data_IF_387104822646
#
_entry.id   IF_387104822646
#
_cell.length_a   1.000
_cell.length_b   1.000
_cell.length_c   1.000
_cell.angle_alpha   90.00
_cell.angle_beta   90.00
_cell.angle_gamma   90.00
#
_symmetry.space_group_name_H-M   'P 1'
#
loop_
_entity.id
_entity.type
_entity.pdbx_description
1 polymer ?
#
# COMPACT_ATOMS: atom_id res chain seq x y z
N UNK A 1 24.15 76.66 55.35
CA UNK A 1 24.66 74.96 55.01
C UNK A 1 23.29 74.99 53.45
N UNK A 2 23.96 74.79 52.28
CA UNK A 2 22.87 74.51 51.21
C UNK A 2 24.21 73.26 50.79
N UNK A 3 25.09 72.90 50.97
CA UNK A 3 26.10 71.69 50.15
C UNK A 3 25.67 70.49 50.66
N UNK A 4 24.81 69.96 51.39
CA UNK A 4 24.24 68.67 52.26
C UNK A 4 22.89 68.31 51.10
N UNK A 5 21.72 68.96 51.29
CA UNK A 5 21.38 69.12 49.78
C UNK A 5 21.61 69.03 48.38
N UNK A 6 22.49 69.37 48.07
CA UNK A 6 22.89 69.38 46.55
C UNK A 6 23.85 67.93 46.30
N UNK A 7 24.98 68.02 47.32
CA UNK A 7 25.50 66.56 47.43
C UNK A 7 24.34 64.94 47.15
N UNK A 8 23.30 65.37 47.93
CA UNK A 8 22.09 63.83 48.05
C UNK A 8 21.78 64.27 46.68
N UNK A 9 20.75 65.58 46.07
CA UNK A 9 20.42 65.30 44.97
C UNK A 9 21.21 64.83 43.76
N UNK A 10 22.35 65.09 43.93
CA UNK A 10 23.50 64.85 42.39
C UNK A 10 23.65 63.44 42.56
N UNK A 11 23.79 63.17 43.83
CA UNK A 11 23.64 61.32 44.02
C UNK A 11 22.84 60.21 43.55
N UNK A 12 21.59 61.38 43.60
CA UNK A 12 20.11 60.48 43.26
C UNK A 12 20.16 60.42 41.95
N UNK A 13 20.67 61.85 41.38
CA UNK A 13 19.95 61.16 40.32
C UNK A 13 21.58 60.86 39.39
N UNK A 14 22.92 60.27 39.25
CA UNK A 14 23.85 59.83 39.48
C UNK A 14 22.97 58.08 39.39
N UNK A 15 21.96 57.46 40.56
CA UNK A 15 22.07 56.56 41.07
C UNK A 15 20.53 56.29 39.71
N UNK A 16 20.16 57.54 39.60
CA UNK A 16 18.66 57.16 38.42
C UNK A 16 19.15 56.97 36.91
N UNK A 17 20.52 57.64 36.85
CA UNK A 17 21.21 57.60 35.54
C UNK A 17 21.87 55.71 35.04
N UNK A 18 22.44 55.94 36.32
CA UNK A 18 23.03 54.35 36.49
C UNK A 18 21.81 53.28 35.95
N UNK A 19 21.04 53.24 37.01
CA UNK A 19 19.68 52.47 37.06
C UNK A 19 19.24 52.48 35.47
N UNK A 20 18.76 53.52 34.66
CA UNK A 20 18.09 53.77 33.46
C UNK A 20 18.89 52.83 32.82
N UNK A 21 21.00 53.46 32.75
CA UNK A 21 21.60 52.80 31.99
C UNK A 21 21.82 51.04 31.72
N UNK A 22 21.82 50.73 33.19
CA UNK A 22 21.75 49.28 33.40
C UNK A 22 20.60 48.76 32.53
N UNK A 23 19.24 49.32 32.80
CA UNK A 23 18.08 48.84 32.38
C UNK A 23 18.25 49.00 30.42
N UNK A 24 18.55 49.90 29.98
CA UNK A 24 18.87 49.85 28.57
C UNK A 24 19.94 49.20 28.02
N UNK A 25 20.93 48.77 28.86
CA UNK A 25 21.55 47.13 28.45
C UNK A 25 21.16 46.05 28.44
N UNK A 26 20.24 46.00 29.82
CA UNK A 26 19.48 44.56 29.99
C UNK A 26 18.66 44.68 28.35
N UNK A 27 17.56 45.75 28.29
CA UNK A 27 16.63 45.37 26.94
C UNK A 27 17.48 45.55 25.73
N UNK A 28 18.60 46.33 25.84
CA UNK A 28 19.17 46.06 24.66
C UNK A 28 20.04 44.26 24.07
N UNK A 29 20.20 43.76 25.40
CA UNK A 29 20.80 42.50 25.13
C UNK A 29 19.71 41.66 24.92
N UNK A 30 18.35 41.39 25.44
CA UNK A 30 17.25 41.14 25.28
C UNK A 30 16.80 41.04 23.51
N UNK A 31 16.98 41.67 23.42
CA UNK A 31 16.79 42.82 21.58
C UNK A 31 17.86 41.62 20.95
N UNK A 32 19.16 42.04 21.48
CA UNK A 32 20.19 41.14 20.49
C UNK A 32 20.22 39.74 20.83
N UNK A 33 19.62 39.22 22.14
CA UNK A 33 19.23 37.67 22.01
C UNK A 33 18.27 37.18 21.11
N UNK A 34 16.98 37.94 20.79
CA UNK A 34 15.77 37.41 20.27
C UNK A 34 15.98 37.75 18.65
N UNK A 35 16.98 39.15 18.18
CA UNK A 35 17.37 38.99 16.60
C UNK A 35 18.15 37.95 16.71
N UNK A 36 19.03 37.88 17.53
CA UNK A 36 19.98 36.38 17.61
C UNK A 36 19.44 34.74 17.07
N UNK A 37 18.00 34.85 18.10
CA UNK A 37 17.78 33.50 17.67
C UNK A 37 16.56 33.86 16.42
N UNK A 38 16.55 35.05 15.69
CA UNK A 38 15.88 35.03 14.41
C UNK A 38 16.64 34.57 13.22
N UNK A 39 17.62 34.96 13.35
CA UNK A 39 18.93 35.10 12.10
C UNK A 39 19.06 34.02 12.37
N UNK A 40 19.48 33.17 13.54
CA UNK A 40 20.17 31.64 13.31
C UNK A 40 18.93 30.99 12.87
N UNK A 41 17.59 31.20 13.02
CA UNK A 41 16.33 30.42 12.47
C UNK A 41 16.41 30.18 10.98
N UNK A 42 16.68 32.08 10.10
CA UNK A 42 16.09 32.44 9.31
C UNK A 42 17.56 31.31 8.39
N UNK A 43 19.04 31.09 9.08
CA UNK A 43 20.18 31.01 8.14
C UNK A 43 19.85 29.41 7.94
N UNK A 44 19.53 28.77 8.83
CA UNK A 44 18.83 27.41 9.47
C UNK A 44 18.01 26.90 8.22
N UNK A 45 17.21 27.82 7.78
CA UNK A 45 15.86 27.71 7.07
C UNK A 45 16.17 28.07 5.01
N UNK A 46 17.70 28.66 5.23
CA UNK A 46 18.24 28.95 4.44
C UNK A 46 18.78 27.75 3.35
N UNK A 47 19.74 26.77 4.93
CA UNK A 47 20.68 25.40 4.88
C UNK A 47 19.81 25.00 4.15
N UNK A 48 18.22 24.74 4.98
CA UNK A 48 17.26 23.65 4.70
C UNK A 48 16.69 23.44 3.41
N UNK A 49 16.25 25.08 2.63
CA UNK A 49 15.80 25.11 1.06
C UNK A 49 16.97 24.91 0.57
N UNK A 50 18.19 25.54 0.82
CA UNK A 50 19.37 25.21 -0.89
C UNK A 50 19.19 23.30 -0.56
N UNK A 51 19.22 22.75 0.69
CA UNK A 51 19.76 21.01 0.74
C UNK A 51 18.09 20.83 -0.16
N UNK A 52 17.07 21.33 0.77
CA UNK A 52 16.27 20.90 -0.36
C UNK A 52 15.82 20.79 -1.83
N UNK A 53 16.44 21.93 -1.98
CA UNK A 53 16.69 22.09 -3.52
C UNK A 53 17.34 21.17 -4.58
N UNK A 54 18.87 20.80 -4.23
CA UNK A 54 19.52 20.07 -4.29
C UNK A 54 19.07 18.62 -4.39
N UNK A 55 17.99 18.14 -3.42
CA UNK A 55 17.35 16.96 -3.49
C UNK A 55 16.48 16.51 -4.46
N UNK A 56 15.24 18.00 -4.62
CA UNK A 56 14.77 17.96 -5.51
C UNK A 56 15.76 18.22 -7.45
N UNK A 57 16.64 19.21 -7.29
CA UNK A 57 17.18 18.75 -8.50
C UNK A 57 17.87 17.02 -8.65
N UNK A 58 18.25 16.63 -7.84
CA UNK A 58 19.13 15.82 -8.14
C UNK A 58 17.99 14.32 -8.74
N UNK A 59 16.51 14.45 -8.16
CA UNK A 59 15.84 13.37 -8.23
C UNK A 59 14.98 13.57 -9.69
N UNK A 60 14.05 15.01 -9.06
CA UNK A 60 13.47 15.58 -10.44
C UNK A 60 13.74 15.90 -11.65
N UNK A 61 15.22 16.50 -11.88
CA UNK A 61 15.81 16.49 -12.84
C UNK A 61 16.82 15.83 -13.46
N UNK A 62 17.60 14.96 -12.26
CA UNK A 62 18.36 14.21 -12.68
C UNK A 62 18.29 12.76 -13.08
N UNK A 63 18.87 12.40 -14.31
CA UNK A 63 19.01 11.17 -15.14
C UNK A 63 18.78 9.79 -14.06
N UNK A 64 19.37 10.41 -12.86
CA UNK A 64 19.45 9.16 -11.60
C UNK A 64 18.55 8.28 -12.10
N UNK A 65 17.02 9.02 -11.28
CA UNK A 65 15.67 7.90 -11.21
C UNK A 65 15.11 8.06 -12.57
N UNK A 66 15.41 8.50 -13.40
CA UNK A 66 14.32 8.74 -14.80
C UNK A 66 13.70 7.46 -14.68
N UNK A 67 14.66 5.96 -15.07
CA UNK A 67 14.02 4.91 -15.13
C UNK A 67 13.27 4.76 -14.55
N UNK A 68 13.71 4.76 -12.84
CA UNK A 68 12.69 3.94 -11.67
C UNK A 68 11.26 5.15 -12.12
N UNK A 69 11.61 6.45 -12.04
CA UNK A 69 10.14 7.23 -11.94
C UNK A 69 9.54 6.75 -12.94
N UNK A 70 10.07 6.24 -14.42
CA UNK A 70 9.30 5.53 -15.19
C UNK A 70 8.60 3.87 -15.32
N UNK A 71 9.48 3.44 -14.48
CA UNK A 71 8.28 2.25 -14.28
C UNK A 71 7.77 2.21 -13.27
N UNK A 72 7.36 2.88 -12.45
CA UNK A 72 6.67 3.31 -11.31
C UNK A 72 5.68 3.78 -11.92
N UNK A 73 5.85 5.10 -12.48
CA UNK A 73 4.57 5.49 -13.14
C UNK A 73 3.91 5.06 -14.36
N UNK A 74 4.62 4.53 -15.29
CA UNK A 74 3.74 3.69 -16.55
C UNK A 74 3.59 2.77 -16.64
N UNK A 75 4.73 1.59 -15.65
CA UNK A 75 4.88 0.24 -16.02
C UNK A 75 4.30 -0.58 -14.88
N UNK A 76 3.61 0.29 -14.01
CA UNK A 76 3.71 -0.83 -12.91
C UNK A 76 2.93 -1.93 -12.74
N UNK A 77 1.91 -2.06 -13.58
CA UNK A 77 1.19 -3.16 -13.37
C UNK A 77 1.87 -4.18 -14.04
N UNK A 78 2.55 -4.19 -15.53
CA UNK A 78 3.50 -4.88 -16.46
C UNK A 78 4.66 -5.65 -16.12
N UNK A 79 5.40 -4.70 -14.88
CA UNK A 79 6.73 -4.70 -14.58
C UNK A 79 6.43 -4.82 -12.94
N UNK A 80 6.18 -3.93 -12.65
CA UNK A 80 6.44 -3.44 -10.82
C UNK A 80 6.16 -4.68 -10.22
N UNK A 81 4.45 -4.83 -10.42
CA UNK A 81 3.61 -5.30 -9.74
C UNK A 81 4.21 -7.05 -9.37
N UNK A 82 4.65 -7.11 -10.81
CA UNK A 82 4.48 -9.17 -10.57
C UNK A 82 5.94 -9.14 -10.14
N UNK A 83 6.49 -8.61 -10.31
CA UNK A 83 7.88 -8.38 -9.13
C UNK A 83 8.12 -8.39 -8.13
N UNK A 84 7.36 -7.59 -7.70
CA UNK A 84 7.38 -6.92 -6.16
C UNK A 84 6.39 -8.27 -5.43
N UNK A 85 5.54 -9.01 -6.18
CA UNK A 85 4.40 -10.39 -5.64
C UNK A 85 5.57 -11.15 -5.46
N UNK A 86 6.15 -11.46 -6.60
CA UNK A 86 7.25 -12.44 -6.87
C UNK A 86 8.14 -12.31 -5.29
N UNK A 87 8.81 -11.13 -5.01
CA UNK A 87 9.17 -10.66 -4.41
C UNK A 87 8.70 -11.14 -2.81
N UNK A 88 7.46 -11.03 -2.84
CA UNK A 88 6.96 -11.15 -1.37
C UNK A 88 6.74 -12.69 -1.36
N UNK A 89 6.20 -13.34 -2.47
CA UNK A 89 5.52 -14.94 -2.02
C UNK A 89 7.14 -15.66 -1.99
N UNK A 90 8.22 -15.94 -2.57
CA UNK A 90 9.52 -16.12 -2.98
C UNK A 90 10.65 -15.46 -2.59
N UNK A 91 10.44 -14.12 -2.06
CA UNK A 91 12.29 -14.03 -1.74
C UNK A 91 12.80 -14.04 -3.18
N UNK A 92 14.59 -13.58 -2.59
CA UNK A 92 15.23 -13.32 -3.89
C UNK A 92 15.15 -14.44 -4.71
N UNK A 93 14.77 -15.67 -4.36
CA UNK A 93 14.85 -16.96 -5.41
C UNK A 93 13.88 -16.77 -6.40
N UNK A 94 12.89 -15.68 -6.51
CA UNK A 94 12.05 -15.91 -7.45
C UNK A 94 12.57 -15.09 -9.15
N UNK A 95 13.84 -14.47 -8.57
CA UNK A 95 14.13 -13.28 -9.52
C UNK A 95 14.87 -13.83 -10.53
N UNK A 96 14.61 -13.73 -12.15
CA UNK A 96 15.72 -13.99 -12.80
C UNK A 96 16.85 -12.85 -12.88
N UNK A 97 17.71 -13.24 -13.98
CA UNK A 97 19.03 -12.17 -13.99
C UNK A 97 18.84 -10.88 -14.71
N UNK A 98 17.40 -11.34 -15.90
CA UNK A 98 16.59 -10.25 -16.89
C UNK A 98 16.39 -9.18 -15.89
N UNK A 99 15.22 -9.70 -14.43
CA UNK A 99 15.12 -8.99 -13.40
C UNK A 99 15.73 -7.77 -12.92
N UNK A 100 16.96 -8.18 -12.50
CA UNK A 100 17.58 -8.12 -11.70
C UNK A 100 18.29 -6.02 -11.69
N UNK A 101 17.83 -5.51 -12.83
CA UNK A 101 17.78 -4.11 -13.39
C UNK A 101 16.72 -3.25 -12.50
N UNK A 102 15.47 -3.48 -13.00
CA UNK A 102 13.95 -3.57 -12.50
C UNK A 102 14.28 -3.41 -11.07
N UNK A 103 15.02 -4.43 -10.32
CA UNK A 103 14.76 -4.82 -8.83
C UNK A 103 15.70 -3.38 -8.17
N UNK A 104 16.96 -3.72 -9.07
CA UNK A 104 17.76 -2.06 -8.58
C UNK A 104 17.41 -1.12 -8.98
N UNK A 105 16.55 -0.74 -9.84
CA UNK A 105 15.83 0.74 -10.07
C UNK A 105 14.70 1.04 -9.14
N UNK A 106 13.52 -0.10 -8.77
CA UNK A 106 13.05 -0.01 -7.36
C UNK A 106 13.15 0.35 -6.26
N UNK A 107 14.42 -0.77 -5.62
CA UNK A 107 15.02 -0.74 -4.63
C UNK A 107 15.44 0.61 -4.32
N UNK A 108 16.19 1.55 -5.23
CA UNK A 108 16.69 2.82 -5.41
C UNK A 108 16.15 3.61 -4.71
N UNK A 109 14.88 3.69 -5.94
CA UNK A 109 13.91 4.77 -5.57
C UNK A 109 13.25 4.91 -4.13
N UNK A 110 12.99 3.54 -3.62
CA UNK A 110 12.49 3.29 -2.46
C UNK A 110 12.90 3.83 -1.65
N UNK A 111 14.09 3.17 -1.15
CA UNK A 111 15.42 3.33 -0.51
C UNK A 111 15.18 5.09 -0.20
N UNK A 112 15.29 5.78 -1.47
CA UNK A 112 15.91 7.34 -1.87
C UNK A 112 14.45 8.07 -0.92
N UNK A 113 13.11 7.16 -1.09
CA UNK A 113 12.09 8.08 -0.66
C UNK A 113 12.18 7.89 0.93
N UNK A 114 12.53 6.43 1.46
CA UNK A 114 12.23 6.27 2.88
C UNK A 114 12.97 7.00 3.65
N UNK A 115 14.31 6.93 3.04
CA UNK A 115 15.43 8.51 3.41
C UNK A 115 15.22 9.80 4.12
N UNK A 116 14.22 9.88 2.73
CA UNK A 116 14.06 11.54 2.85
C UNK A 116 12.99 11.14 4.00
N UNK A 117 11.95 10.49 4.19
CA UNK A 117 11.29 10.58 5.29
C UNK A 117 11.80 10.38 6.83
N UNK A 118 13.00 9.41 6.59
CA UNK A 118 13.89 9.19 7.89
C UNK A 118 14.60 10.67 8.31
N UNK A 119 14.99 11.90 7.71
CA UNK A 119 15.27 12.60 7.73
C UNK A 119 14.21 13.73 7.93
N UNK A 120 13.05 13.43 7.84
CA UNK A 120 11.82 14.71 8.34
C UNK A 120 11.57 13.67 9.43
N UNK A 121 11.28 12.48 9.96
CA UNK A 121 11.01 12.26 11.10
C UNK A 121 12.26 12.72 12.11
N UNK A 122 13.04 12.84 11.50
CA UNK A 122 14.60 13.16 12.68
C UNK A 122 14.80 14.16 12.93
N UNK A 123 13.87 15.30 12.23
CA UNK A 123 13.99 16.42 12.77
C UNK A 123 15.60 17.29 11.60
N UNK A 124 15.87 16.73 10.60
CA UNK A 124 16.64 17.26 9.70
C UNK A 124 15.88 17.72 8.39
N UNK A 125 14.75 17.45 8.31
CA UNK A 125 13.67 17.91 7.66
C UNK A 125 12.23 18.43 8.25
N UNK A 126 11.64 19.17 7.40
CA UNK A 126 10.52 19.22 7.50
C UNK A 126 9.48 18.61 6.35
N UNK A 127 8.63 17.95 7.33
CA UNK A 127 7.58 17.33 6.48
C UNK A 127 7.10 17.54 5.57
N UNK A 128 6.61 19.03 5.58
CA UNK A 128 5.79 20.11 4.85
C UNK A 128 6.58 19.95 2.99
N UNK A 129 8.11 20.45 3.45
CA UNK A 129 8.84 20.70 2.74
C UNK A 129 9.17 19.53 1.98
N UNK A 130 9.33 18.55 2.24
CA UNK A 130 9.07 16.87 1.57
C UNK A 130 7.84 16.80 0.81
N UNK A 131 6.67 16.47 1.09
CA UNK A 131 5.62 17.08 0.81
C UNK A 131 5.68 17.93 -0.36
N UNK A 132 5.83 19.31 -0.23
CA UNK A 132 6.19 20.08 -1.57
C UNK A 132 6.92 20.08 -2.53
N UNK A 133 7.97 18.75 -2.39
CA UNK A 133 8.73 18.52 -3.82
C UNK A 133 8.22 17.12 -3.80
N UNK A 134 7.83 16.44 -2.79
CA UNK A 134 8.06 14.69 -3.36
C UNK A 134 6.35 14.58 -3.26
N UNK A 135 5.41 14.97 -2.79
CA UNK A 135 4.21 14.83 -2.46
C UNK A 135 3.61 13.97 -4.11
N UNK A 136 3.99 14.19 -5.24
CA UNK A 136 3.29 13.58 -6.20
C UNK A 136 3.83 11.70 -5.72
N UNK A 137 4.83 11.54 -5.59
CA UNK A 137 5.29 10.40 -5.40
C UNK A 137 4.73 9.56 -4.40
N UNK A 138 4.68 10.28 -2.93
CA UNK A 138 3.46 9.32 -1.58
C UNK A 138 2.32 9.54 -2.09
N UNK A 139 1.83 10.27 -2.39
CA UNK A 139 0.55 10.18 -3.38
C UNK A 139 0.40 8.71 -3.78
N UNK A 140 1.12 8.86 -4.87
CA UNK A 140 1.41 7.59 -5.81
C UNK A 140 1.56 6.08 -5.51
N UNK A 141 2.87 6.22 -4.22
CA UNK A 141 2.78 4.94 -3.14
C UNK A 141 1.11 5.15 -2.44
N UNK A 142 0.87 5.58 -2.54
CA UNK A 142 -0.40 5.41 -2.06
C UNK A 142 -2.07 5.50 -2.10
N UNK A 143 -2.10 4.99 -3.56
CA UNK A 143 -2.81 4.79 -4.63
C UNK A 143 -3.13 3.37 -4.55
N UNK A 144 -4.78 3.13 -4.66
CA UNK A 144 -5.42 1.65 -3.71
C UNK A 144 -4.80 0.53 -4.89
N UNK A 145 -4.30 0.75 -5.69
CA UNK A 145 -3.86 -0.17 -6.67
C UNK A 145 -2.72 -1.15 -6.68
N UNK A 146 -1.87 -0.43 -5.64
CA UNK A 146 -0.42 -0.31 -5.25
C UNK A 146 -0.55 -0.96 -4.38
N UNK A 147 -1.00 -2.29 -4.12
CA UNK A 147 -1.20 -2.81 -2.69
C UNK A 147 -0.05 -3.95 -2.91
N UNK A 148 0.48 -4.34 -3.93
CA UNK A 148 1.66 -5.21 -3.77
C UNK A 148 2.92 -4.39 -3.35
N UNK A 149 2.68 -3.35 -3.75
CA UNK A 149 4.47 -2.72 -3.11
C UNK A 149 4.00 -2.03 -1.70
N UNK A 150 2.73 -1.67 -0.80
CA UNK A 150 2.57 -2.40 0.38
C UNK A 150 2.62 -3.32 1.05
N UNK A 151 2.22 -4.67 0.39
CA UNK A 151 2.95 -6.22 0.84
C UNK A 151 4.23 -5.95 1.00
N UNK A 152 5.14 -5.46 0.06
CA UNK A 152 6.52 -5.03 -0.50
C UNK A 152 7.00 -4.42 0.46
N UNK A 153 6.67 -3.14 1.13
CA UNK A 153 7.20 -2.54 1.82
C UNK A 153 7.25 -3.05 3.48
N UNK A 154 6.17 -3.92 3.77
CA UNK A 154 5.94 -4.10 4.67
C UNK A 154 6.97 -5.32 5.21
N UNK A 155 6.99 -6.33 4.27
CA UNK A 155 7.78 -7.57 3.87
C UNK A 155 9.29 -7.60 4.20
N UNK A 156 9.80 -6.23 3.54
CA UNK A 156 11.10 -5.63 3.55
C UNK A 156 11.48 -4.58 3.99
N UNK A 157 10.74 -4.47 5.56
CA UNK A 157 10.69 -3.42 6.51
C UNK A 157 11.10 -2.00 6.26
N UNK A 158 10.40 -1.50 4.99
CA UNK A 158 10.11 -0.24 4.40
C UNK A 158 9.40 0.62 5.82
N UNK A 159 9.66 0.92 6.74
CA UNK A 159 9.07 1.09 7.65
C UNK A 159 8.14 2.66 7.74
N UNK A 160 8.68 3.61 7.12
CA UNK A 160 8.23 5.54 7.10
C UNK A 160 7.40 4.93 6.06
N UNK A 161 8.20 4.24 4.94
CA UNK A 161 7.04 4.13 3.62
C UNK A 161 5.55 3.44 3.75
N UNK A 162 5.88 2.19 4.62
CA UNK A 162 4.65 1.65 5.17
C UNK A 162 3.72 2.21 6.05
N UNK A 163 4.02 2.76 6.88
CA UNK A 163 3.24 3.83 7.51
C UNK A 163 2.44 4.53 6.82
N UNK A 164 2.91 5.30 5.84
CA UNK A 164 2.86 6.44 5.09
C UNK A 164 1.46 6.14 4.18
N UNK A 165 2.19 5.03 3.45
CA UNK A 165 0.93 4.10 2.87
C UNK A 165 0.21 3.54 3.41
N UNK A 166 0.14 3.27 5.02
CA UNK A 166 -0.95 2.68 5.34
C UNK A 166 -1.27 1.27 5.58
N UNK A 167 -0.35 0.55 5.22
CA UNK A 167 0.24 -0.60 4.89
C UNK A 167 -0.51 -1.59 6.32
N UNK A 168 -0.88 -2.75 5.65
CA UNK A 168 -1.25 -3.86 7.38
C UNK A 168 -0.02 -4.58 7.60
N UNK A 169 0.29 -4.78 8.43
CA UNK A 169 1.13 -5.63 9.14
C UNK A 169 0.85 -6.84 9.14
N UNK A 170 0.04 -7.81 8.60
CA UNK A 170 -0.64 -8.91 8.34
C UNK A 170 -0.69 -9.15 6.38
N UNK A 171 -0.44 -10.30 5.93
CA UNK A 171 -0.80 -11.24 4.50
C UNK A 171 -2.65 -11.42 4.74
N UNK A 172 -3.09 -11.09 3.73
CA UNK A 172 -4.76 -11.17 3.63
C UNK A 172 -4.54 -12.20 2.21
N UNK A 173 -5.71 -12.94 1.66
CA UNK A 173 -5.76 -13.41 0.16
C UNK A 173 -7.61 -13.30 -0.15
N UNK A 174 -7.66 -13.43 -0.77
CA UNK A 174 -9.28 -13.39 -1.18
C UNK A 174 -9.48 -14.81 -2.29
N UNK A 175 -10.38 -15.47 -2.03
CA UNK A 175 -11.14 -16.64 -2.45
C UNK A 175 -12.14 -16.44 -2.67
N UNK A 176 -12.70 -16.76 -4.04
CA UNK A 176 -13.75 -16.80 -4.31
C UNK A 176 -14.17 -17.56 -5.41
N UNK A 177 -13.92 -19.02 -5.33
CA UNK A 177 -13.82 -19.64 -6.43
C UNK A 177 -13.31 -21.49 -5.80
N UNK A 178 -13.04 -22.35 -6.78
CA UNK A 178 -12.46 -23.09 -6.59
C UNK A 178 -11.21 -24.05 -5.47
N UNK A 179 -10.74 -22.83 -4.80
CA UNK A 179 -10.18 -22.94 -3.42
C UNK A 179 -10.79 -22.37 -1.98
N UNK A 180 -12.41 -21.98 -2.36
CA UNK A 180 -13.16 -21.46 -1.26
C UNK A 180 -13.20 -22.99 -0.25
N UNK A 181 -13.07 -22.77 1.33
CA UNK A 181 -13.35 -23.63 2.29
C UNK A 181 -14.12 -25.03 1.44
N UNK A 182 -14.96 -24.61 1.57
CA UNK A 182 -16.13 -25.60 0.79
C UNK A 182 -16.23 -26.43 -0.55
N UNK A 183 -14.57 -26.45 -1.00
CA UNK A 183 -14.27 -26.79 -2.17
C UNK A 183 -13.29 -27.87 -2.20
N UNK A 184 -12.95 -29.05 -2.85
CA UNK A 184 -12.26 -29.77 -2.32
C UNK A 184 -10.68 -29.71 -2.77
N UNK A 185 -10.12 -28.38 -3.22
CA UNK A 185 -8.95 -28.06 -3.89
C UNK A 185 -8.31 -27.55 -2.52
N UNK A 186 -9.65 -27.00 -1.54
CA UNK A 186 -8.79 -26.04 -0.44
C UNK A 186 -8.21 -27.29 0.29
N UNK A 187 -9.01 -28.11 0.74
CA UNK A 187 -8.29 -29.52 1.51
C UNK A 187 -7.03 -29.64 0.88
N UNK A 188 -7.17 -30.44 -0.64
CA UNK A 188 -6.03 -30.77 -0.82
C UNK A 188 -4.41 -30.22 -0.92
N UNK A 189 -5.14 -28.68 -1.03
CA UNK A 189 -3.56 -27.85 -1.24
C UNK A 189 -3.25 -27.99 0.35
N UNK A 190 -4.33 -28.42 1.30
CA UNK A 190 -3.65 -28.04 2.76
C UNK A 190 -3.75 -26.50 3.06
N UNK A 191 -4.34 -25.86 2.54
CA UNK A 191 -4.62 -24.38 2.91
C UNK A 191 -5.15 -23.81 4.14
N UNK A 192 -5.65 -25.26 4.86
CA UNK A 192 -6.56 -25.06 6.53
C UNK A 192 -4.89 -24.59 7.20
N UNK A 193 -3.89 -25.22 6.99
CA UNK A 193 -2.53 -24.80 7.65
C UNK A 193 -1.80 -23.60 7.71
N UNK A 194 -2.14 -23.07 6.28
CA UNK A 194 -1.38 -21.65 5.77
C UNK A 194 -2.14 -20.58 5.89
N UNK A 195 -3.70 -20.92 5.61
CA UNK A 195 -4.65 -19.88 5.99
C UNK A 195 -5.35 -19.22 6.88
N UNK A 196 -6.04 -18.34 7.35
CA UNK A 196 -7.13 -18.72 8.50
C UNK A 196 -7.96 -17.85 8.06
N UNK A 197 -9.16 -18.18 8.50
CA UNK A 197 -10.38 -17.29 7.73
C UNK A 197 -10.84 -16.38 8.47
N UNK A 198 -11.26 -15.54 7.92
CA UNK A 198 -11.44 -14.03 8.38
C UNK A 198 -12.92 -13.66 8.34
N UNK A 199 -13.59 -13.72 7.28
CA UNK A 199 -15.36 -13.36 6.62
C UNK A 199 -15.10 -13.21 5.38
N UNK A 200 -16.32 -13.27 4.89
CA UNK A 200 -16.60 -13.22 3.31
C UNK A 200 -16.85 -10.99 3.33
N UNK A 201 -15.87 -10.97 2.27
CA UNK A 201 -15.60 -9.45 1.65
C UNK A 201 -16.37 -9.23 0.15
N UNK A 202 -16.86 -7.95 -0.15
CA UNK A 202 -17.78 -7.71 -1.29
C UNK A 202 -16.23 -7.31 -2.28
N UNK A 203 -15.84 -7.75 -3.32
CA UNK A 203 -14.84 -7.06 -4.28
C UNK A 203 -16.04 -7.16 -5.81
N UNK A 204 -15.40 -5.62 -6.18
CA UNK A 204 -15.97 -5.06 -7.44
C UNK A 204 -15.59 -6.00 -8.20
N UNK A 205 -16.50 -6.45 -8.87
CA UNK A 205 -16.14 -7.14 -10.71
C UNK A 205 -17.57 -7.75 -10.80
N UNK A 206 -17.42 -8.64 -11.80
CA UNK A 206 -18.19 -9.94 -12.60
C UNK A 206 -17.67 -11.49 -12.80
N UNK A 207 -18.51 -12.29 -11.99
CA UNK A 207 -17.98 -13.67 -12.41
C UNK A 207 -18.54 -14.17 -13.74
N UNK A 208 -17.37 -15.14 -14.39
CA UNK A 208 -18.05 -15.50 -15.82
C UNK A 208 -17.66 -17.44 -15.41
N UNK A 209 -18.37 -18.12 -16.00
CA UNK A 209 -18.42 -19.77 -15.46
C UNK A 209 -17.23 -19.98 -17.31
N UNK A 210 -16.59 -20.25 -16.46
CA UNK A 210 -14.90 -20.99 -17.31
C UNK A 210 -15.44 -23.33 -17.32
N UNK A 211 -16.27 -23.30 -16.88
CA UNK A 211 -16.39 -24.60 -17.11
C UNK A 211 -16.17 -25.37 -14.86
N UNK A 212 -15.31 -25.90 -14.86
CA UNK A 212 -14.59 -26.15 -13.48
C UNK A 212 -14.59 -25.02 -12.53
N UNK A 213 -14.17 -24.23 -12.87
CA UNK A 213 -13.55 -23.10 -12.06
C UNK A 213 -14.09 -21.42 -12.81
N UNK A 214 -14.39 -20.67 -11.52
CA UNK A 214 -14.77 -19.17 -12.25
C UNK A 214 -13.73 -18.41 -12.90
N UNK A 215 -13.80 -17.15 -13.86
CA UNK A 215 -13.19 -16.26 -14.13
C UNK A 215 -13.52 -15.22 -13.51
N UNK A 216 -12.75 -14.14 -12.75
CA UNK A 216 -13.23 -13.46 -11.84
C UNK A 216 -12.65 -11.85 -12.80
N UNK A 217 -13.01 -10.81 -13.58
CA UNK A 217 -13.07 -9.70 -13.88
C UNK A 217 -13.22 -8.45 -13.24
N UNK A 218 -12.25 -7.39 -13.12
CA UNK A 218 -12.84 -6.17 -11.97
C UNK A 218 -14.14 -5.35 -13.05
N UNK A 219 -14.45 -4.94 -12.22
CA UNK A 219 -15.79 -3.57 -12.96
C UNK A 219 -17.12 -3.76 -12.06
N UNK A 220 -17.83 -3.38 -12.90
CA UNK A 220 -19.32 -2.85 -12.85
C UNK A 220 -19.94 -4.36 -12.09
N UNK A 221 -19.90 -4.26 -10.61
CA UNK A 221 -20.63 -5.70 -10.27
C UNK A 221 -20.13 -5.78 -8.47
N UNK A 222 -19.96 -6.74 -7.68
CA UNK A 222 -19.89 -7.46 -6.65
C UNK A 222 -20.17 -8.23 -6.65
N UNK A 223 -18.89 -9.41 -6.10
CA UNK A 223 -18.71 -10.92 -5.81
C UNK A 223 -18.23 -10.63 -4.84
N UNK A 224 -19.22 -12.04 -3.84
CA UNK A 224 -18.47 -12.58 -2.65
C UNK A 224 -17.38 -13.07 -2.55
N UNK A 225 -15.81 -13.01 -1.86
CA UNK A 225 -14.65 -13.64 -2.01
C UNK A 225 -14.88 -13.68 0.09
N UNK A 226 -14.14 -15.05 -0.41
CA UNK A 226 -13.55 -15.25 1.30
C UNK A 226 -12.48 -14.73 1.96
N UNK A 227 -12.32 -13.94 2.89
CA UNK A 227 -11.01 -13.25 2.98
C UNK A 227 -10.68 -14.12 4.09
N UNK A 228 -9.16 -14.61 3.82
CA UNK A 228 -8.28 -15.62 5.01
C UNK A 228 -6.90 -14.15 5.42
N UNK A 229 -6.81 -14.63 6.26
CA UNK A 229 -5.18 -14.12 6.45
C UNK A 229 -3.92 -14.97 6.69
N UNK A 230 -3.05 -14.89 5.98
CA UNK A 230 -2.10 -15.92 5.52
C UNK A 230 -0.97 -15.90 6.52
N UNK A 231 -1.09 -16.66 7.64
CA UNK A 231 0.13 -17.66 8.39
C UNK A 231 1.28 -17.42 7.65
N UNK A 232 1.63 -18.29 6.81
CA UNK A 232 2.48 -18.52 5.67
C UNK A 232 2.75 -18.38 4.59
N UNK A 233 3.61 -17.71 4.23
CA UNK A 233 3.44 -16.58 3.27
C UNK A 233 3.69 -17.81 1.71
N UNK A 234 4.94 -18.85 2.02
CA UNK A 234 5.07 -19.66 1.22
C UNK A 234 3.95 -20.40 0.51
N UNK A 235 2.57 -20.29 1.26
CA UNK A 235 1.09 -20.48 0.25
C UNK A 235 0.74 -20.13 -1.05
N UNK A 236 1.43 -18.69 -0.87
CA UNK A 236 1.41 -18.11 -2.14
C UNK A 236 1.69 -18.72 -3.26
N UNK A 237 3.03 -19.31 -3.41
CA UNK A 237 3.77 -20.01 -4.26
C UNK A 237 3.01 -21.39 -4.68
N UNK A 238 2.56 -22.16 -3.70
CA UNK A 238 1.29 -23.39 -3.67
C UNK A 238 0.55 -22.77 -4.67
N UNK A 239 -0.43 -21.20 -4.15
CA UNK A 239 -1.27 -21.31 -5.01
C UNK A 239 -0.72 -20.66 -6.32
N UNK A 240 0.48 -19.95 -6.85
CA UNK A 240 1.03 -19.84 -7.44
C UNK A 240 1.07 -20.48 -8.97
N UNK A 241 1.39 -22.14 -8.28
CA UNK A 241 1.44 -23.23 -9.01
C UNK A 241 0.16 -23.99 -9.30
N UNK A 242 -0.93 -23.66 -8.46
CA UNK A 242 -1.53 -24.49 -9.09
C UNK A 242 -2.50 -23.49 -10.01
N UNK A 243 -2.90 -22.04 -9.87
CA UNK A 243 -3.07 -21.39 -10.60
C UNK A 243 -2.52 -21.04 -12.10
N UNK A 244 -1.18 -21.58 -12.32
CA UNK A 244 -0.84 -21.63 -13.11
C UNK A 244 -0.13 -20.25 -13.71
N UNK A 245 0.60 -19.47 -12.26
CA UNK A 245 0.73 -17.77 -12.91
C UNK A 245 2.30 -17.93 -12.82
N UNK A 246 2.43 -17.57 -13.54
CA UNK A 246 4.21 -17.04 -14.03
C UNK A 246 4.41 -15.58 -13.80
N UNK A 247 4.93 -14.87 -12.60
CA UNK A 247 5.59 -13.59 -12.71
C UNK A 247 6.03 -13.12 -13.83
N UNK A 248 6.96 -13.71 -14.67
CA UNK A 248 7.39 -13.14 -15.55
C UNK A 248 6.99 -13.10 -17.10
N UNK A 249 5.81 -13.79 -16.97
CA UNK A 249 4.51 -13.95 -18.48
C UNK A 249 3.24 -13.52 -17.09
N UNK A 250 3.39 -12.40 -16.70
CA UNK A 250 1.72 -12.13 -16.00
C UNK A 250 0.78 -12.25 -17.31
N UNK A 251 0.84 -11.51 -18.77
CA UNK A 251 -0.06 -11.26 -19.43
C UNK A 251 -0.62 -12.55 -20.12
N UNK A 252 0.18 -13.94 -20.28
CA UNK A 252 0.45 -14.80 -20.91
C UNK A 252 -0.87 -16.28 -20.19
N UNK A 253 -0.44 -15.58 -18.16
CA UNK A 253 -1.32 -16.38 -17.77
C UNK A 253 -2.59 -16.18 -17.46
N UNK A 254 -3.56 -17.71 -17.52
CA UNK A 254 -5.09 -17.80 -17.30
C UNK A 254 -5.54 -16.73 -16.04
N UNK A 255 -5.05 -16.86 -14.59
CA UNK A 255 -5.09 -16.27 -13.70
C UNK A 255 -3.40 -15.00 -13.61
N UNK A 256 -3.87 -13.79 -13.21
CA UNK A 256 -3.13 -13.03 -12.75
C UNK A 256 -3.01 -12.66 -11.09
N UNK A 257 -1.76 -13.12 -10.50
CA UNK A 257 -1.99 -12.43 -9.09
C UNK A 257 -1.84 -10.90 -8.85
N UNK A 258 -2.63 -10.25 -8.59
CA UNK A 258 -2.61 -8.89 -8.29
C UNK A 258 -3.38 -8.70 -6.36
N UNK A 259 -3.29 -7.36 -6.02
CA UNK A 259 -4.14 -6.67 -4.64
C UNK A 259 -5.11 -6.26 -5.02
N UNK A 260 -5.96 -5.96 -4.14
CA UNK A 260 -7.18 -5.90 -3.81
C UNK A 260 -8.01 -4.91 -2.70
N UNK A 261 -7.79 -3.74 -2.57
CA UNK A 261 -8.25 -2.68 -1.63
C UNK A 261 -9.86 -2.92 -1.10
N UNK A 262 -9.48 -3.89 0.21
CA UNK A 262 -11.02 -4.09 1.10
C UNK A 262 -11.00 -4.09 2.31
N UNK A 263 -12.14 -4.17 2.83
CA UNK A 263 -12.69 -3.39 4.08
C UNK A 263 -12.04 -4.83 5.27
N UNK A 264 -11.77 -4.00 6.23
CA UNK A 264 -10.19 -5.58 7.43
C UNK A 264 -11.58 -5.79 7.84
N UNK A 265 -12.63 -5.19 8.20
CA UNK A 265 -13.93 -5.58 9.15
C UNK A 265 -15.12 -5.54 8.29
N UNK A 266 -16.55 -6.48 8.46
CA UNK A 266 -17.14 -6.63 7.77
C UNK A 266 -18.19 -5.56 8.32
N UNK A 267 -18.09 -5.22 10.20
CA UNK A 267 -19.08 -4.77 10.55
C UNK A 267 -18.75 -3.00 10.34
N UNK A 268 -19.59 -1.93 10.28
CA UNK A 268 -19.52 -0.75 10.05
C UNK A 268 -18.93 -0.06 11.45
N UNK A 269 -19.14 -0.71 12.46
CA UNK A 269 -18.62 -0.31 13.83
C UNK A 269 -17.50 -0.32 14.05
N UNK A 270 -17.05 -1.88 13.77
CA UNK A 270 -15.45 -2.09 14.04
C UNK A 270 -14.62 -1.17 12.94
N UNK A 271 -14.98 -0.76 11.36
CA UNK A 271 -14.42 0.27 10.81
C UNK A 271 -14.07 1.27 11.37
N UNK A 272 -15.67 1.81 11.58
CA UNK A 272 -15.29 3.70 12.41
C UNK A 272 -14.31 3.60 13.24
N UNK A 273 -14.02 2.62 14.09
CA UNK A 273 -13.20 2.68 15.41
C UNK A 273 -12.11 2.13 15.45
N UNK A 274 -11.74 1.02 14.33
CA UNK A 274 -10.67 0.32 14.58
C UNK A 274 -9.96 0.75 13.74
N UNK A 275 -8.23 0.31 13.48
CA UNK A 275 -6.92 0.45 12.32
C UNK A 275 -6.75 -0.79 11.83
N UNK A 276 -6.61 -0.47 10.87
CA UNK A 276 -6.24 -0.17 9.85
C UNK A 276 -8.02 -0.19 9.09
N UNK A 277 -8.53 0.41 8.72
CA UNK A 277 -9.97 0.12 8.00
C UNK A 277 -9.80 -0.37 6.86
N UNK A 278 -9.03 -0.29 5.97
CA UNK A 278 -8.65 -0.40 4.58
C UNK A 278 -7.42 -1.47 4.60
N UNK A 279 -7.54 -3.01 4.21
CA UNK A 279 -6.36 -4.16 3.66
C UNK A 279 -6.45 -4.20 2.51
N UNK A 280 -5.06 -4.45 2.28
CA UNK A 280 -4.68 -5.19 0.29
C UNK A 280 -4.49 -6.80 0.86
N UNK A 281 -5.47 -6.95 -0.16
CA UNK A 281 -5.49 -9.00 -0.11
C UNK A 281 -4.98 -9.03 -1.48
N UNK A 282 -4.29 -10.08 -1.24
CA UNK A 282 -3.75 -10.95 -2.49
C UNK A 282 -5.35 -12.00 -3.31
N UNK A 283 -5.17 -11.46 -4.69
CA UNK A 283 -6.24 -12.30 -5.72
C UNK A 283 -5.11 -12.93 -6.51
N UNK A 284 -5.88 -14.04 -7.31
CA UNK A 284 -6.04 -14.18 -8.36
C UNK A 284 -7.50 -13.81 -9.59
N UNK A 285 -7.46 -12.74 -10.49
CA UNK A 285 -7.87 -12.28 -11.48
C UNK A 285 -7.86 -12.85 -12.75
N UNK A 286 -9.20 -13.05 -13.62
CA UNK A 286 -8.67 -14.06 -15.32
C UNK A 286 -8.40 -12.53 -15.55
N UNK A 287 -7.54 -13.21 -16.82
CA UNK A 287 -6.50 -12.28 -17.62
C UNK A 287 -6.97 -12.52 -19.08
N UNK A 288 -8.10 -13.05 -19.81
CA UNK A 288 -8.27 -13.67 -20.81
C UNK A 288 -9.80 -13.19 -21.46
N UNK A 289 -9.73 -12.49 -22.59
CA UNK A 289 -11.55 -12.47 -23.23
C UNK A 289 -12.32 -13.01 -22.97
N UNK A 290 -13.71 -12.60 -22.13
CA UNK A 290 -14.95 -13.76 -21.72
C UNK A 290 -15.74 -13.36 -22.86
N UNK A 291 -15.92 -13.01 -24.58
CA UNK A 291 -16.29 -12.49 -24.82
C UNK A 291 -18.07 -13.11 -25.35
N UNK A 292 -17.51 -15.17 -25.53
CA UNK A 292 -18.40 -15.89 -25.26
C UNK A 292 -18.53 -17.08 -24.16
N UNK A 293 -18.22 -16.01 -23.26
CA UNK A 293 -18.13 -16.79 -21.69
C UNK A 293 -20.10 -16.18 -21.11
N UNK A 294 -20.65 -17.74 -19.94
CA UNK A 294 -21.70 -17.80 -19.79
C UNK A 294 -21.38 -16.40 -18.86
N UNK A 295 -21.80 -15.32 -18.08
CA UNK A 295 -22.05 -14.41 -17.21
C UNK A 295 -22.82 -15.04 -16.20
N UNK A 296 -22.00 -15.14 -14.78
CA UNK A 296 -22.48 -15.66 -13.59
C UNK A 296 -24.08 -14.42 -13.01
N UNK A 297 -24.59 -14.74 -13.05
CA UNK A 297 -25.91 -13.72 -11.98
C UNK A 297 -25.75 -14.08 -10.63
N UNK A 298 -25.05 -14.54 -10.05
CA UNK A 298 -25.40 -14.72 -8.77
C UNK A 298 -23.94 -14.23 -7.98
N UNK A 299 -23.94 -13.65 -6.78
CA UNK A 299 -22.39 -13.21 -6.12
C UNK A 299 -21.45 -13.80 -5.55
N UNK A 300 -22.28 -15.41 -5.59
CA UNK A 300 -20.89 -16.72 -4.80
C UNK A 300 -20.88 -17.61 -6.04
N UNK A 301 -19.58 -18.10 -6.21
CA UNK A 301 -19.30 -19.15 -7.50
C UNK A 301 -20.09 -20.22 -6.98
N UNK A 302 -20.07 -21.03 -5.95
CA UNK A 302 -20.41 -21.92 -4.67
C UNK A 302 -21.78 -22.10 -4.79
N UNK A 303 -22.74 -20.96 -4.91
CA UNK A 303 -24.45 -21.16 -4.79
C UNK A 303 -24.34 -21.16 -6.40
N UNK A 304 -23.76 -20.27 -7.16
CA UNK A 304 -24.12 -20.67 -8.67
C UNK A 304 -23.80 -22.29 -9.06
N UNK A 305 -22.36 -23.03 -8.65
CA UNK A 305 -22.38 -24.21 -8.91
C UNK A 305 -23.22 -25.22 -8.22
N UNK A 306 -23.91 -24.98 -7.29
CA UNK A 306 -24.94 -25.89 -6.89
C UNK A 306 -26.18 -25.74 -7.35
N UNK A 307 -26.38 -24.68 -7.97
CA UNK A 307 -27.96 -24.73 -8.72
C UNK A 307 -27.38 -25.06 -10.27
N UNK A 308 -26.12 -24.95 -10.62
CA UNK A 308 -26.00 -25.36 -12.14
C UNK A 308 -25.89 -27.42 -11.73
N UNK A 309 -25.14 -27.68 -10.75
CA UNK A 309 -25.18 -29.38 -10.87
C UNK A 309 -26.61 -29.30 -10.86
N UNK A 310 -27.45 -29.06 -10.07
CA UNK A 310 -29.21 -29.44 -9.33
C UNK A 310 -29.71 -29.44 -11.02
N UNK A 311 -29.51 -28.27 -11.89
CA UNK A 311 -30.35 -28.52 -13.05
C UNK A 311 -29.80 -29.86 -13.88
N UNK A 312 -28.35 -30.14 -14.07
CA UNK A 312 -27.82 -30.91 -14.54
C UNK A 312 -27.95 -32.39 -14.06
N UNK A 313 -28.61 -32.36 -12.65
CA UNK A 313 -29.17 -33.77 -12.02
C UNK A 313 -30.56 -33.95 -12.44
N UNK A 314 -31.41 -32.84 -12.06
CA UNK A 314 -32.86 -32.95 -12.87
C UNK A 314 -32.62 -33.23 -14.50
N UNK A 315 -31.98 -32.96 -15.20
CA UNK A 315 -32.06 -32.92 -16.70
C UNK A 315 -31.79 -34.30 -16.66
N UNK A 316 -30.88 -34.86 -16.39
CA UNK A 316 -30.54 -36.27 -16.13
C UNK A 316 -31.95 -37.38 -16.04
N UNK A 317 -32.61 -37.07 -15.41
CA UNK A 317 -33.72 -37.78 -14.58
C UNK A 317 -34.89 -37.44 -14.80
N UNK A 318 -35.15 -36.54 -15.99
CA UNK A 318 -35.97 -36.50 -16.82
C UNK A 318 -35.71 -36.75 -18.18
N UNK A 319 -34.63 -37.15 -18.47
CA UNK A 319 -34.08 -37.65 -20.11
C UNK A 319 -34.20 -39.29 -19.81
N UNK A 320 -34.14 -40.06 -18.60
CA UNK A 320 -33.87 -41.03 -18.19
C UNK A 320 -35.70 -41.85 -18.42
N UNK A 321 -36.30 -40.34 -17.70
CA UNK A 321 -37.80 -41.35 -17.70
C UNK A 321 -38.41 -41.17 -19.08
N UNK A 322 -38.18 -40.37 -19.81
CA UNK A 322 -38.65 -40.67 -21.50
C UNK A 322 -37.97 -41.68 -22.19
N UNK A 323 -37.34 -42.29 -22.01
CA UNK A 323 -36.89 -43.42 -22.41
C UNK A 323 -37.12 -45.04 -21.97
N UNK A 324 -37.87 -45.29 -21.04
CA UNK A 324 -38.65 -46.21 -20.48
C UNK A 324 -39.54 -46.23 -21.13
N UNK A 325 -40.62 -45.05 -21.77
CA UNK A 325 -42.06 -45.36 -21.52
C UNK A 325 -42.17 -45.84 -23.33
N UNK A 326 -40.99 -46.19 -24.10
CA UNK A 326 -41.43 -46.37 -25.62
C UNK A 326 -41.08 -47.91 -26.31
N UNK A 327 -41.36 -48.76 -25.17
CA UNK A 327 -41.31 -50.33 -25.40
C UNK A 327 -42.38 -50.78 -24.60
N UNK A 328 -43.62 -50.47 -25.33
CA UNK A 328 -44.78 -51.76 -25.36
C UNK A 328 -45.62 -51.61 -26.47
#
# INVERSE_FOLDING_TARGET
MPDILQIALQTHWSQILANLGQMFAAVGALMAAVVGVITYRRAKRREAAQWMHEIFQRFQLGPEFDEAKQIFDFQYHDVVEPLLAALVASGNAAILRSEWKACHLIDRLLNYLEHLLYLSDAGHAKRSDCYAYFGYWFDLLTEPERGALRRYLVHFNYERLARITRASKHEYILLYGSLCMDQPYHANLGLNKSLKFVGIRSVPGVLYDLGEYPGLILGAGSVQAELYRINEIAVLSILDKFEEYDHTLPNSCLYRRTTIRVPRYANRFAQRFLKPRMIDAWIYLYNHSVDNRLKVDLPSWNEYKAEKDKKIIAARHAGCSSLSEGNH
#
